data_IF_427158034538
#
_entry.id   IF_427158034538
#
_cell.length_a   1.000
_cell.length_b   1.000
_cell.length_c   1.000
_cell.angle_alpha   90.00
_cell.angle_beta   90.00
_cell.angle_gamma   90.00
#
_symmetry.space_group_name_H-M   'P 1'
#
loop_
_entity.id
_entity.type
_entity.pdbx_description
1 polymer ?
#
# COMPACT_ATOMS: atom_id res chain seq x y z
N UNK A 1 -4.47 27.19 -3.25
CA UNK A 1 -5.93 26.30 -3.50
C UNK A 1 -6.92 25.62 -2.60
N UNK A 2 -8.09 25.86 -2.78
CA UNK A 2 -8.88 25.63 -1.25
C UNK A 2 -9.43 24.14 -1.69
N UNK A 3 -8.48 23.21 -0.61
CA UNK A 3 -9.21 21.46 -0.88
C UNK A 3 -10.51 21.54 0.12
N UNK A 4 -11.34 20.39 -0.49
CA UNK A 4 -12.83 20.54 0.22
C UNK A 4 -13.08 19.21 0.88
N UNK A 5 -12.31 18.15 0.87
CA UNK A 5 -12.19 17.22 2.02
C UNK A 5 -10.69 16.78 2.54
N UNK A 6 -9.71 17.09 2.20
CA UNK A 6 -8.54 16.63 2.60
C UNK A 6 -7.87 17.75 3.57
N UNK A 7 -8.37 17.33 4.38
CA UNK A 7 -7.95 18.04 6.21
C UNK A 7 -7.08 17.72 6.23
N UNK A 8 -5.93 18.89 7.38
CA UNK A 8 -4.70 18.31 8.03
C UNK A 8 -4.74 17.12 8.97
N UNK A 9 -5.92 16.63 9.48
CA UNK A 9 -6.14 15.97 10.65
C UNK A 9 -6.51 14.59 9.63
N UNK A 10 -7.26 14.35 8.49
CA UNK A 10 -7.20 13.39 7.64
C UNK A 10 -5.94 13.02 6.95
N UNK A 11 -5.06 14.59 6.61
CA UNK A 11 -3.90 14.03 5.89
C UNK A 11 -2.71 13.27 6.62
N UNK A 12 -2.79 14.04 7.85
CA UNK A 12 -2.20 13.45 9.43
C UNK A 12 -2.12 12.14 9.76
N UNK A 13 -3.76 11.01 9.35
CA UNK A 13 -4.02 9.61 9.77
C UNK A 13 -3.22 9.62 8.26
N UNK A 14 -3.66 9.87 7.27
CA UNK A 14 -3.13 8.94 6.32
C UNK A 14 -1.59 8.91 6.18
N UNK A 15 -0.18 10.08 6.45
CA UNK A 15 0.41 10.09 6.76
C UNK A 15 1.10 9.31 7.55
N UNK A 16 0.75 8.76 8.80
CA UNK A 16 1.26 8.16 9.67
C UNK A 16 0.91 6.56 9.34
N UNK A 17 0.28 6.19 8.43
CA UNK A 17 -0.51 4.79 8.50
C UNK A 17 0.69 4.55 7.32
N UNK A 18 0.83 5.45 6.03
CA UNK A 18 1.79 5.12 5.26
C UNK A 18 3.30 5.31 5.62
N UNK A 19 3.59 6.32 6.80
CA UNK A 19 5.08 5.94 7.68
C UNK A 19 4.82 4.83 7.99
N UNK A 20 4.20 4.14 8.52
CA UNK A 20 4.51 3.03 9.36
C UNK A 20 4.25 1.98 8.34
N UNK A 21 3.08 1.93 7.31
CA UNK A 21 4.20 0.64 5.96
C UNK A 21 5.39 0.78 5.26
N UNK A 22 5.46 1.80 5.38
CA UNK A 22 6.87 2.47 4.39
C UNK A 22 7.86 2.22 5.56
N UNK A 23 8.12 2.03 6.29
CA UNK A 23 9.39 1.41 7.76
C UNK A 23 9.47 0.30 7.44
N UNK A 24 7.44 -0.42 8.00
CA UNK A 24 7.66 -1.88 8.09
C UNK A 24 8.37 -2.64 6.92
N UNK A 25 8.00 -2.05 5.68
CA UNK A 25 8.23 -3.00 4.47
C UNK A 25 9.97 -2.40 4.27
N UNK A 26 10.66 -2.02 4.91
CA UNK A 26 11.60 -1.35 4.27
C UNK A 26 11.91 -0.39 3.12
N UNK A 27 11.25 0.32 3.39
CA UNK A 27 11.00 1.43 2.02
C UNK A 27 11.14 3.00 2.54
N UNK A 28 11.70 3.80 1.50
CA UNK A 28 12.14 5.10 1.89
C UNK A 28 11.25 6.09 2.71
N UNK A 29 11.69 6.73 4.18
CA UNK A 29 10.99 7.57 4.38
C UNK A 29 11.35 8.92 4.41
N UNK A 30 11.10 9.99 4.03
CA UNK A 30 11.71 11.40 4.34
C UNK A 30 13.06 11.55 3.68
N UNK A 31 13.12 10.47 2.71
CA UNK A 31 14.71 10.40 2.22
C UNK A 31 14.60 11.01 0.73
N UNK A 32 14.35 11.95 0.50
CA UNK A 32 14.65 12.46 -0.91
C UNK A 32 15.74 12.41 -1.81
N UNK A 33 16.69 11.92 -1.13
CA UNK A 33 18.01 11.63 -2.08
C UNK A 33 18.03 10.09 -2.76
N UNK A 34 16.87 9.26 -2.05
CA UNK A 34 16.67 7.88 -2.53
C UNK A 34 15.34 8.06 -3.92
N UNK A 35 14.95 8.91 -4.07
CA UNK A 35 13.96 9.33 -5.45
C UNK A 35 14.57 9.17 -6.24
N UNK A 36 15.53 8.89 -6.99
CA UNK A 36 15.55 8.83 -8.44
C UNK A 36 14.94 8.08 -9.40
N UNK A 37 15.55 8.57 -10.61
CA UNK A 37 14.06 8.26 -11.76
C UNK A 37 13.55 6.68 -11.61
N UNK A 38 14.10 6.17 -10.97
CA UNK A 38 13.82 4.46 -11.13
C UNK A 38 12.74 4.41 -10.13
N UNK A 39 12.83 4.93 -9.03
CA UNK A 39 11.84 4.91 -8.20
C UNK A 39 10.89 5.69 -8.51
N UNK A 40 11.19 6.97 -9.08
CA UNK A 40 10.22 7.61 -9.37
C UNK A 40 8.93 7.28 -10.59
N UNK A 41 9.97 6.72 -11.78
CA UNK A 41 8.66 6.04 -12.29
C UNK A 41 8.13 4.80 -11.79
N UNK A 42 8.56 4.19 -10.78
CA UNK A 42 8.12 3.30 -10.12
C UNK A 42 6.28 3.79 -9.23
N UNK A 43 6.91 5.29 -8.53
CA UNK A 43 5.75 5.43 -7.75
C UNK A 43 4.57 6.11 -9.34
N UNK A 44 5.24 6.69 -10.10
CA UNK A 44 4.05 6.77 -11.69
C UNK A 44 3.41 5.54 -11.72
N UNK A 45 4.23 4.45 -12.15
CA UNK A 45 3.48 3.46 -12.49
C UNK A 45 2.66 2.89 -11.65
N UNK A 46 2.30 2.96 -10.26
CA UNK A 46 1.91 2.16 -9.61
C UNK A 46 0.62 3.35 -9.54
N UNK A 47 0.50 4.31 -9.37
CA UNK A 47 -0.89 5.46 -9.96
C UNK A 47 -1.49 5.19 -10.98
N UNK A 48 -0.72 4.66 -12.45
CA UNK A 48 -1.22 4.81 -13.54
C UNK A 48 -2.13 2.91 -13.10
N UNK A 49 -1.92 1.97 -12.53
CA UNK A 49 -2.30 1.01 -12.71
C UNK A 49 -3.54 1.07 -11.40
N UNK A 50 -3.74 1.84 -10.49
CA UNK A 50 -4.31 2.02 -9.72
C UNK A 50 -5.75 2.87 -10.27
N UNK A 51 -5.21 3.78 -10.75
CA UNK A 51 -6.44 4.52 -11.61
C UNK A 51 -6.99 3.72 -12.93
N UNK A 52 -6.35 2.59 -13.35
CA UNK A 52 -6.93 1.72 -14.69
C UNK A 52 -7.62 0.85 -13.71
N UNK A 53 -7.62 0.66 -12.80
CA UNK A 53 -8.43 -0.30 -11.89
C UNK A 53 -9.33 0.20 -11.96
N UNK A 54 -9.68 1.67 -11.24
CA UNK A 54 -10.54 2.44 -10.83
C UNK A 54 -11.45 2.25 -12.26
N UNK A 55 -11.37 2.63 -13.54
CA UNK A 55 -11.63 2.63 -14.65
C UNK A 55 -12.37 1.76 -15.23
N UNK A 56 -11.95 0.61 -14.59
CA UNK A 56 -12.24 -0.85 -15.09
C UNK A 56 -13.24 -1.44 -14.16
N UNK A 57 -13.47 -0.83 -12.77
CA UNK A 57 -14.27 -1.41 -11.63
C UNK A 57 -15.86 -1.57 -12.00
N UNK A 58 -16.17 -2.48 -11.61
CA UNK A 58 -17.32 -3.13 -11.94
C UNK A 58 -18.77 -2.68 -10.55
N UNK A 59 -18.59 -2.29 -9.49
CA UNK A 59 -19.06 -2.51 -8.35
C UNK A 59 -18.88 -1.51 -7.45
N UNK A 60 -19.50 -0.93 -6.13
CA UNK A 60 -19.13 0.10 -5.63
C UNK A 60 -17.59 -0.56 -4.52
N UNK A 61 -17.88 -1.57 -4.26
CA UNK A 61 -16.32 -2.22 -3.60
C UNK A 61 -15.29 -2.35 -4.97
N UNK A 62 -15.02 -2.36 -5.18
CA UNK A 62 -13.91 -2.46 -6.65
C UNK A 62 -13.70 -0.65 -6.54
N UNK A 63 -14.56 -0.07 -6.74
CA UNK A 63 -14.22 1.50 -6.78
C UNK A 63 -13.61 2.04 -5.41
N UNK A 64 -14.28 1.49 -4.30
CA UNK A 64 -13.84 1.75 -3.16
C UNK A 64 -12.24 1.24 -2.97
N UNK A 65 -11.93 0.05 -3.38
CA UNK A 65 -10.53 -0.74 -3.42
C UNK A 65 -9.87 0.38 -4.21
N UNK A 66 -9.88 0.42 -5.70
CA UNK A 66 -8.97 1.54 -6.45
C UNK A 66 -9.13 2.93 -5.92
N UNK A 67 -10.14 3.24 -5.61
CA UNK A 67 -9.90 5.03 -5.03
C UNK A 67 -9.20 4.82 -3.75
N UNK A 68 -8.92 3.86 -2.77
CA UNK A 68 -8.07 3.74 -1.55
C UNK A 68 -6.48 3.62 -1.97
N UNK A 69 -6.43 2.41 -2.78
CA UNK A 69 -5.10 2.44 -3.46
C UNK A 69 -4.55 3.59 -4.17
N UNK A 70 -4.86 4.38 -4.81
CA UNK A 70 -4.88 5.18 -5.33
C UNK A 70 -4.46 6.51 -4.01
N UNK A 71 -5.10 6.86 -3.68
CA UNK A 71 -4.58 7.25 -2.32
C UNK A 71 -3.27 6.88 -1.80
N UNK A 72 -3.63 5.70 -1.09
CA UNK A 72 -2.19 4.72 -0.51
C UNK A 72 -1.18 5.14 -1.42
N UNK A 73 -0.68 5.28 -2.48
CA UNK A 73 0.28 5.16 -3.41
C UNK A 73 0.64 6.70 -3.57
N UNK A 74 -0.07 7.95 -4.21
CA UNK A 74 0.06 9.16 -3.62
C UNK A 74 0.57 9.68 -2.26
N UNK A 75 0.00 9.20 -1.55
CA UNK A 75 0.61 9.17 0.14
C UNK A 75 1.98 9.14 0.09
N UNK A 76 1.87 7.75 -0.44
CA UNK A 76 3.62 6.80 -0.68
C UNK A 76 4.59 7.75 -0.83
N UNK A 77 4.29 8.23 -2.15
CA UNK A 77 4.82 9.33 -2.64
C UNK A 77 5.24 10.59 -1.87
N UNK A 78 4.35 11.25 -1.04
CA UNK A 78 4.64 12.29 -0.11
C UNK A 78 5.50 11.79 1.00
N UNK A 79 5.51 10.54 1.26
CA UNK A 79 5.86 10.22 2.60
C UNK A 79 7.68 9.80 2.20
N UNK A 80 7.55 9.25 1.19
CA UNK A 80 9.14 9.24 0.36
C UNK A 80 9.59 10.94 0.42
N UNK A 81 9.19 11.77 -0.18
CA UNK A 81 9.41 13.29 -0.17
C UNK A 81 9.55 13.54 1.34
N UNK A 82 8.65 13.42 2.46
CA UNK A 82 8.70 14.26 3.33
C UNK A 82 7.89 15.15 3.75
N UNK A 83 6.90 15.35 2.83
CA UNK A 83 6.23 16.15 2.99
C UNK A 83 4.95 16.06 3.58
N UNK A 84 5.55 16.20 4.73
CA UNK A 84 4.12 16.00 6.43
C UNK A 84 3.14 17.08 6.19
N UNK A 85 2.82 17.76 5.95
CA UNK A 85 1.81 18.69 5.40
C UNK A 85 1.37 18.85 4.62
N UNK A 86 0.17 19.10 4.31
CA UNK A 86 -1.61 19.32 3.37
C UNK A 86 -0.51 20.20 2.12
N UNK A 87 -0.30 21.90 2.75
CA UNK A 87 0.68 22.21 1.93
C UNK A 87 2.03 22.25 1.30
N UNK A 88 2.59 21.10 1.74
CA UNK A 88 3.97 20.89 1.04
C UNK A 88 4.01 20.52 -0.35
N UNK A 89 3.26 19.80 -0.71
CA UNK A 89 2.64 19.82 -2.13
C UNK A 89 1.33 19.94 -2.33
N UNK A 90 0.95 20.96 -2.67
CA UNK A 90 -0.39 21.15 -3.37
C UNK A 90 -0.70 20.33 -4.48
N UNK A 91 -0.18 20.04 -5.11
CA UNK A 91 -0.19 19.23 -6.42
C UNK A 91 -0.89 17.92 -6.15
N UNK A 92 0.05 16.84 -5.12
CA UNK A 92 -0.72 15.86 -5.03
C UNK A 92 -1.36 15.85 -4.06
N UNK A 93 -1.54 17.00 -3.34
CA UNK A 93 -3.15 17.07 -1.88
C UNK A 93 -3.84 17.51 -3.04
N UNK A 94 -3.70 17.98 -3.84
CA UNK A 94 -5.05 18.34 -4.86
C UNK A 94 -6.02 17.14 -5.98
N UNK A 95 -4.69 15.97 -5.99
CA UNK A 95 -5.43 14.83 -6.58
C UNK A 95 -5.89 14.01 -5.92
N UNK A 96 -5.36 13.69 -4.24
CA UNK A 96 -5.81 13.44 -2.85
C UNK A 96 -7.29 13.86 -2.93
N UNK A 97 -7.37 14.90 -2.78
CA UNK A 97 -8.69 15.76 -2.89
C UNK A 97 -9.44 15.63 -3.66
N UNK A 98 -9.44 15.24 -5.03
CA UNK A 98 -10.52 14.88 -6.31
C UNK A 98 -10.85 13.15 -6.00
N UNK A 99 -10.15 12.53 -5.29
CA UNK A 99 -10.30 11.00 -5.00
C UNK A 99 -10.94 11.22 -3.91
N UNK A 100 -11.00 11.79 -2.87
CA UNK A 100 -11.85 12.03 -1.64
C UNK A 100 -13.19 12.57 -2.34
N UNK A 101 -13.50 13.53 -2.97
CA UNK A 101 -14.71 13.99 -3.60
C UNK A 101 -15.70 12.89 -4.66
N UNK A 102 -14.41 12.13 -5.13
CA UNK A 102 -14.99 11.22 -6.10
C UNK A 102 -15.71 9.99 -4.97
N UNK A 103 -15.05 9.16 -3.70
CA UNK A 103 -15.57 8.39 -2.96
C UNK A 103 -16.75 9.02 -2.63
N UNK A 104 -17.31 10.43 -1.85
CA UNK A 104 -17.96 11.06 -1.51
C UNK A 104 -19.31 10.66 -2.46
N UNK A 105 -19.27 11.15 -3.77
CA UNK A 105 -19.96 10.88 -5.14
C UNK A 105 -20.36 9.67 -5.30
N UNK A 106 -19.72 8.30 -4.87
CA UNK A 106 -19.56 7.37 -4.68
C UNK A 106 -20.49 6.58 -3.91
N UNK A 107 -20.80 7.47 -2.70
CA UNK A 107 -20.84 7.15 -1.25
C UNK A 107 -20.66 6.37 -0.87
N UNK A 108 -19.10 5.88 -0.47
CA UNK A 108 -18.04 5.29 0.05
C UNK A 108 -17.46 6.52 1.20
N UNK A 109 -17.14 5.67 2.14
CA UNK A 109 -17.28 6.18 3.52
C UNK A 109 -15.54 5.88 3.41
N UNK A 110 -14.73 7.03 2.82
CA UNK A 110 -13.08 6.51 2.79
C UNK A 110 -12.37 5.93 3.90
N UNK A 111 -12.31 6.73 4.91
CA UNK A 111 -11.83 6.52 6.25
C UNK A 111 -12.25 4.91 6.80
N UNK A 112 -13.26 4.54 7.05
CA UNK A 112 -13.42 2.98 7.17
C UNK A 112 -12.93 2.36 6.19
N UNK A 113 -12.71 2.66 4.82
CA UNK A 113 -12.29 1.60 3.96
C UNK A 113 -11.01 2.02 3.52
N UNK A 114 -10.20 3.35 4.25
CA UNK A 114 -8.84 3.20 4.32
C UNK A 114 -8.38 2.17 5.31
N UNK A 115 -8.94 2.49 6.75
CA UNK A 115 -8.44 1.78 7.72
C UNK A 115 -8.51 0.39 7.67
N UNK A 116 -9.79 -0.17 6.55
CA UNK A 116 -9.72 -1.79 6.54
C UNK A 116 -8.40 -2.29 5.39
N UNK A 117 -7.86 -1.35 4.67
CA UNK A 117 -6.88 -1.87 3.37
C UNK A 117 -5.44 -1.30 4.30
N UNK A 118 -5.88 -0.65 4.93
CA UNK A 118 -4.30 -0.41 5.58
C UNK A 118 -3.98 -1.70 6.56
N UNK A 119 -4.95 -2.00 7.33
CA UNK A 119 -4.58 -3.09 8.27
C UNK A 119 -5.05 -4.58 7.54
N UNK A 120 -5.15 -4.09 6.18
CA UNK A 120 -4.85 -5.71 5.72
C UNK A 120 -3.11 -5.84 4.87
N UNK A 121 -3.09 -4.28 4.57
CA UNK A 121 -1.38 -4.61 4.22
C UNK A 121 -0.85 -4.54 5.46
N UNK A 122 -1.08 -4.08 6.71
CA UNK A 122 -0.20 -4.77 7.23
C UNK A 122 -0.13 -6.19 8.22
N UNK A 123 -1.33 -6.81 7.39
CA UNK A 123 -1.33 -8.03 7.64
C UNK A 123 -0.22 -9.25 6.98
N UNK A 124 0.57 -8.53 5.92
CA UNK A 124 1.22 -9.15 5.26
C UNK A 124 2.41 -9.51 5.68
N UNK A 125 3.08 -9.16 7.15
CA UNK A 125 4.11 -9.19 7.63
C UNK A 125 3.73 -10.77 8.27
N UNK A 126 5.00 -11.27 9.05
CA UNK A 126 4.42 -11.98 10.11
C UNK A 126 5.21 -11.52 11.56
N UNK A 127 4.62 -11.70 12.05
CA UNK A 127 4.56 -11.21 14.07
C UNK A 127 5.64 -11.66 15.05
N UNK A 128 5.86 -12.59 14.43
CA UNK A 128 6.62 -13.85 15.51
C UNK A 128 7.14 -14.73 14.58
N UNK A 129 8.28 -15.58 14.69
CA UNK A 129 9.21 -16.40 14.69
C UNK A 129 8.64 -17.37 13.83
N UNK A 130 7.40 -18.04 14.64
CA UNK A 130 6.87 -18.98 14.32
C UNK A 130 5.47 -18.92 13.07
N UNK A 131 5.10 -17.81 13.12
CA UNK A 131 4.27 -17.00 11.83
C UNK A 131 5.06 -16.98 10.54
N UNK A 132 6.53 -16.82 10.90
CA UNK A 132 7.36 -16.87 9.43
C UNK A 132 7.66 -18.14 8.99
N UNK A 133 8.11 -18.84 10.07
CA UNK A 133 8.45 -20.60 10.05
C UNK A 133 7.47 -21.42 9.47
N UNK A 134 5.51 -20.77 9.61
CA UNK A 134 4.94 -21.75 8.61
C UNK A 134 4.85 -21.04 7.75
N UNK A 135 5.05 -19.44 7.48
CA UNK A 135 5.03 -18.85 6.03
C UNK A 135 6.48 -19.67 4.97
N UNK A 136 7.32 -19.88 5.49
CA UNK A 136 8.63 -20.54 5.02
C UNK A 136 7.89 -21.88 4.29
N UNK A 137 7.67 -22.77 5.33
CA UNK A 137 7.33 -23.83 5.34
C UNK A 137 6.08 -24.22 3.68
N UNK A 138 4.97 -22.84 3.65
CA UNK A 138 3.68 -23.04 2.58
C UNK A 138 4.93 -22.63 1.47
N UNK A 139 6.09 -22.04 1.45
CA UNK A 139 6.27 -21.48 0.36
C UNK A 139 6.71 -22.54 -0.62
N UNK A 140 8.10 -22.79 0.39
CA UNK A 140 8.87 -24.31 0.30
C UNK A 140 8.28 -25.62 -0.52
N UNK A 141 6.96 -25.46 -0.12
CA UNK A 141 5.97 -26.77 -0.79
C UNK A 141 5.83 -26.21 -2.40
N UNK A 142 6.00 -25.15 -2.34
CA UNK A 142 6.12 -24.72 -3.79
C UNK A 142 7.33 -24.65 -4.37
N UNK A 143 8.62 -24.54 -4.10
CA UNK A 143 9.46 -24.51 -4.38
C UNK A 143 10.30 -22.99 -4.49
N UNK A 144 9.59 -22.09 -3.44
CA UNK A 144 10.27 -21.15 -3.18
C UNK A 144 10.97 -20.66 -2.35
N UNK A 145 11.74 -20.17 -2.03
CA UNK A 145 13.22 -20.10 -1.22
C UNK A 145 12.62 -18.41 0.00
N UNK A 146 12.48 -18.38 0.97
CA UNK A 146 12.53 -17.16 1.50
C UNK A 146 13.67 -16.73 2.27
N UNK A 147 13.64 -15.64 2.58
CA UNK A 147 14.56 -14.58 3.42
C UNK A 147 13.72 -13.73 4.29
N UNK A 148 14.10 -14.11 5.55
CA UNK A 148 13.94 -13.40 6.87
C UNK A 148 14.20 -11.69 6.87
N UNK A 149 13.84 -10.54 6.74
CA UNK A 149 14.28 -9.47 7.34
C UNK A 149 13.20 -9.31 8.27
N UNK A 150 14.01 -8.67 9.54
CA UNK A 150 13.45 -8.41 10.72
C UNK A 150 13.35 -6.80 10.83
N UNK A 151 12.29 -6.32 11.36
CA UNK A 151 11.76 -4.71 11.14
C UNK A 151 11.08 -4.19 12.22
N UNK A 152 11.57 -3.58 13.51
CA UNK A 152 10.63 -4.20 14.39
C UNK A 152 10.48 -4.82 15.60
N UNK A 153 9.06 -5.23 15.64
CA UNK A 153 8.79 -6.27 16.17
C UNK A 153 7.94 -7.12 14.84
N UNK A 154 8.36 -6.83 13.64
CA UNK A 154 7.72 -7.63 12.27
C UNK A 154 8.95 -8.59 11.76
N UNK A 155 8.44 -10.03 10.92
CA UNK A 155 9.12 -10.46 10.32
C UNK A 155 8.89 -9.96 8.71
N UNK A 156 9.27 -9.81 8.40
CA UNK A 156 8.71 -9.56 6.37
C UNK A 156 9.73 -11.05 5.41
N UNK A 157 8.80 -11.86 5.11
CA UNK A 157 9.25 -12.81 3.90
C UNK A 157 9.61 -12.26 2.85
N UNK A 158 10.63 -12.10 2.41
CA UNK A 158 11.01 -12.05 0.86
C UNK A 158 10.99 -13.38 0.14
N UNK A 159 11.02 -13.04 -0.98
CA UNK A 159 11.75 -14.03 -1.72
C UNK A 159 13.02 -13.97 -1.78
N UNK A 160 14.42 -15.39 -1.49
CA UNK A 160 15.37 -15.11 -1.65
C UNK A 160 16.09 -15.20 -2.76
N UNK A 161 15.20 -15.43 -3.68
CA UNK A 161 15.93 -15.78 -5.12
C UNK A 161 15.02 -15.43 -6.12
N UNK A 162 15.46 -15.40 -7.47
CA UNK A 162 14.13 -15.41 -8.87
C UNK A 162 13.45 -16.63 -8.91
N UNK A 163 12.80 -16.80 -8.43
CA UNK A 163 11.57 -17.69 -8.87
C UNK A 163 10.46 -18.02 -10.31
N UNK A 164 10.88 -18.77 -11.07
CA UNK A 164 10.09 -19.12 -12.32
C UNK A 164 9.47 -20.23 -12.64
N UNK A 165 7.99 -20.35 -12.88
CA UNK A 165 7.11 -21.37 -13.23
C UNK A 165 6.30 -20.44 -14.16
N UNK A 166 5.73 -22.18 -15.33
CA UNK A 166 5.09 -21.87 -15.96
C UNK A 166 3.52 -21.01 -15.82
N UNK A 167 3.06 -20.70 -14.64
CA UNK A 167 2.03 -19.48 -13.93
C UNK A 167 2.50 -18.38 -13.71
N UNK A 168 3.45 -17.97 -13.11
CA UNK A 168 4.26 -17.00 -11.94
C UNK A 168 5.48 -16.91 -12.18
N UNK A 169 6.17 -15.62 -12.37
CA UNK A 169 7.15 -15.15 -11.98
C UNK A 169 7.60 -13.86 -11.00
N UNK A 170 8.11 -14.62 -9.74
CA UNK A 170 8.60 -13.96 -8.73
C UNK A 170 9.99 -13.69 -8.17
N UNK A 171 10.14 -12.16 -8.83
CA UNK A 171 11.72 -11.13 -8.56
C UNK A 171 12.39 -11.90 -7.06
N UNK A 172 13.42 -11.95 -6.84
CA UNK A 172 14.36 -11.48 -5.53
C UNK A 172 14.12 -10.69 -4.81
N UNK A 173 13.57 -10.50 -3.37
CA UNK A 173 13.60 -9.42 -2.54
C UNK A 173 12.05 -9.16 -2.55
N UNK A 174 11.08 -9.71 -3.81
CA UNK A 174 9.66 -9.37 -3.51
C UNK A 174 9.22 -9.50 -1.90
N UNK A 175 8.53 -8.85 -1.69
CA UNK A 175 7.93 -9.61 -0.49
C UNK A 175 6.72 -10.20 -0.79
N UNK A 176 6.62 -11.38 0.03
CA UNK A 176 5.46 -12.36 -0.36
C UNK A 176 4.67 -12.59 1.06
N UNK A 177 3.15 -12.40 0.86
CA UNK A 177 2.35 -12.66 1.92
C UNK A 177 2.17 -13.53 2.95
N UNK A 178 2.45 -13.11 4.40
CA UNK A 178 2.15 -14.05 5.27
C UNK A 178 1.13 -15.46 5.16
N UNK A 179 1.01 -16.52 6.44
CA UNK A 179 -0.15 -17.24 5.85
C UNK A 179 -0.81 -16.77 6.40
N UNK A 180 -1.10 -15.82 7.51
CA UNK A 180 -1.80 -15.19 8.06
C UNK A 180 -2.26 -14.44 7.79
N UNK A 181 -1.74 -13.41 6.31
CA UNK A 181 -2.74 -12.39 5.90
C UNK A 181 -4.04 -12.54 5.65
N UNK A 182 -4.65 -11.40 6.10
CA UNK A 182 -6.05 -11.14 6.36
C UNK A 182 -6.28 -9.96 4.74
N UNK A 183 -6.90 -10.09 3.33
CA UNK A 183 -7.32 -9.65 2.63
C UNK A 183 -8.31 -8.44 3.01
N UNK A 184 -8.65 -7.79 2.91
CA UNK A 184 -9.39 -6.52 2.85
C UNK A 184 -10.59 -6.93 2.47
N UNK A 185 -11.98 -6.24 3.74
CA UNK A 185 -12.98 -6.89 3.83
C UNK A 185 -13.66 -5.67 3.38
N UNK A 186 -13.75 -5.06 2.60
CA UNK A 186 -14.83 -3.77 2.04
C UNK A 186 -16.17 -3.62 1.47
N UNK A 187 -16.96 -5.45 1.69
CA UNK A 187 -18.49 -5.48 0.96
C UNK A 187 -19.23 -5.05 2.64
N UNK A 188 -18.71 -5.33 3.95
CA UNK A 188 -19.52 -4.75 4.67
C UNK A 188 -19.60 -3.09 4.77
N UNK A 189 -19.07 -2.28 4.00
CA UNK A 189 -18.10 -0.88 3.88
C UNK A 189 -19.00 -0.04 2.78
N UNK A 190 -19.15 -0.94 1.57
CA UNK A 190 -19.20 -0.45 -0.03
C UNK A 190 -21.31 -1.33 -0.17
N UNK A 191 -21.89 -1.09 0.74
CA UNK A 191 -23.38 -1.40 1.03
C UNK A 191 -23.77 -0.71 -0.33
#
# INVERSE_FOLDING_TARGET
MQLSQLTQPIFDHLYRDISEFRSTFDLPVADVASLNDKADTLHTSLIIEELTELAEADCKMEQADAIIDSVYVLMGRLVHLGNSQVEDNLAISYLVDLLLNVAINRGIEFIPCWDEVHSSNMSKVCRNEGEYAETEAFYAKQGIKLMAVQKGDYIIAKCAEDFVSESKTIRQGKVLKSVYYRPADLAPLTK
#
